data_IF_165550627076
#
_entry.id   IF_165550627076
#
_cell.length_a   1.000
_cell.length_b   1.000
_cell.length_c   1.000
_cell.angle_alpha   90.00
_cell.angle_beta   90.00
_cell.angle_gamma   90.00
#
_symmetry.space_group_name_H-M   'P 1'
#
loop_
_entity.id
_entity.type
_entity.pdbx_description
1 polymer ?
#
# COMPACT_ATOMS: atom_id res chain seq x y z
N UNK A 1 7.79 -38.99 34.91
CA UNK A 1 6.76 -38.39 34.85
C UNK A 1 7.07 -37.13 34.23
N UNK A 2 6.46 -36.35 33.45
CA UNK A 2 5.99 -35.04 33.04
C UNK A 2 4.97 -34.35 34.45
N UNK A 3 5.31 -33.41 34.86
CA UNK A 3 5.21 -32.62 35.39
C UNK A 3 3.05 -31.53 34.78
N UNK A 4 2.33 -32.05 35.07
CA UNK A 4 0.99 -31.31 34.39
C UNK A 4 1.38 -30.15 34.72
N UNK A 5 1.69 -29.05 34.39
CA UNK A 5 1.49 -27.76 34.39
C UNK A 5 0.01 -27.58 34.97
N UNK A 6 -0.50 -26.63 35.82
CA UNK A 6 -2.46 -26.68 36.24
C UNK A 6 -2.55 -25.47 35.32
N UNK A 7 -3.86 -25.93 34.53
CA UNK A 7 -4.32 -24.97 33.71
C UNK A 7 -4.46 -23.03 34.26
N UNK A 8 -4.39 -23.17 35.64
CA UNK A 8 -4.11 -21.99 36.11
C UNK A 8 -2.65 -21.09 36.11
N UNK A 9 -1.59 -22.33 36.41
CA UNK A 9 -0.09 -21.47 36.29
C UNK A 9 0.19 -21.40 34.66
N UNK A 10 -0.57 -21.73 33.37
CA UNK A 10 -0.25 -21.87 32.23
C UNK A 10 -0.81 -20.45 31.86
N UNK A 11 -1.60 -19.89 32.27
CA UNK A 11 -2.85 -18.45 32.16
C UNK A 11 -2.15 -17.62 33.14
N UNK A 12 -1.44 -17.72 34.11
CA UNK A 12 -0.53 -16.67 34.43
C UNK A 12 0.51 -16.71 34.29
N UNK A 13 1.25 -17.29 33.40
CA UNK A 13 2.77 -17.39 32.53
C UNK A 13 2.51 -16.29 30.80
N UNK A 14 0.85 -16.91 30.22
CA UNK A 14 0.53 -15.97 29.51
C UNK A 14 0.45 -14.61 30.10
N UNK A 15 -0.05 -14.29 30.83
CA UNK A 15 -0.05 -12.83 31.62
C UNK A 15 0.68 -12.16 31.81
N UNK A 16 1.93 -13.02 32.48
CA UNK A 16 3.69 -12.44 32.53
C UNK A 16 4.27 -12.41 30.77
N UNK A 17 3.52 -13.04 30.06
CA UNK A 17 4.60 -12.43 28.91
C UNK A 17 3.52 -11.55 28.21
N UNK A 18 2.63 -11.71 28.02
CA UNK A 18 1.90 -10.32 27.67
C UNK A 18 2.42 -9.07 28.44
N UNK A 19 2.47 -9.01 29.96
CA UNK A 19 2.88 -8.07 30.59
C UNK A 19 4.08 -7.17 30.37
N UNK A 20 5.19 -8.18 29.97
CA UNK A 20 6.34 -8.04 29.51
C UNK A 20 6.63 -7.37 28.29
N UNK A 21 5.54 -7.92 27.37
CA UNK A 21 5.92 -7.62 25.98
C UNK A 21 5.40 -6.15 26.12
N UNK A 22 3.69 -6.06 26.55
CA UNK A 22 3.11 -4.67 26.70
C UNK A 22 4.39 -3.48 27.40
N UNK A 23 4.98 -3.84 28.68
CA UNK A 23 6.27 -2.81 29.15
C UNK A 23 7.39 -2.44 28.19
N UNK A 24 7.76 -3.70 27.43
CA UNK A 24 8.94 -3.45 26.40
C UNK A 24 8.32 -2.35 25.37
N UNK A 25 7.58 -2.67 24.64
CA UNK A 25 6.53 -1.46 23.63
C UNK A 25 6.65 -0.20 24.65
N UNK A 26 5.75 0.04 25.81
CA UNK A 26 5.62 0.98 26.50
C UNK A 26 7.25 1.98 26.70
N UNK A 27 7.99 1.18 27.54
CA UNK A 27 9.27 1.84 27.62
C UNK A 27 10.09 1.70 26.55
N UNK A 28 10.29 1.18 25.58
CA UNK A 28 10.35 1.54 23.63
C UNK A 28 9.95 2.95 23.35
N UNK A 29 8.45 3.14 23.61
CA UNK A 29 7.78 4.59 22.99
C UNK A 29 8.45 5.82 24.37
N UNK A 30 8.13 5.45 25.64
CA UNK A 30 8.64 6.67 26.19
C UNK A 30 10.16 7.12 26.13
N UNK A 31 11.17 6.14 25.98
CA UNK A 31 12.41 6.57 25.52
C UNK A 31 12.37 7.17 24.22
N UNK A 32 12.37 6.51 23.49
CA UNK A 32 11.91 6.68 22.07
C UNK A 32 11.75 8.48 22.06
N UNK A 33 10.45 8.64 22.19
CA UNK A 33 9.70 10.01 22.70
C UNK A 33 11.05 11.21 23.69
N UNK A 34 11.54 10.25 24.69
CA UNK A 34 11.98 11.50 25.20
C UNK A 34 13.04 11.91 24.41
N UNK A 35 14.04 11.23 23.54
CA UNK A 35 14.58 11.68 22.50
C UNK A 35 14.21 12.33 21.10
N UNK A 36 13.78 12.11 20.57
CA UNK A 36 13.28 12.33 19.29
C UNK A 36 12.60 13.38 19.37
N UNK A 37 11.62 14.09 20.37
CA UNK A 37 11.36 15.03 20.62
C UNK A 37 13.14 16.53 20.51
N UNK A 38 13.46 16.27 20.39
CA UNK A 38 14.88 16.91 20.39
C UNK A 38 15.71 17.08 19.07
N UNK A 39 15.21 17.82 18.13
CA UNK A 39 16.24 18.19 17.08
C UNK A 39 16.52 19.42 17.62
N UNK A 40 18.01 19.72 17.97
CA UNK A 40 18.55 21.22 18.39
C UNK A 40 18.00 21.63 16.66
N UNK A 41 18.41 20.72 15.92
CA UNK A 41 18.47 21.60 14.30
C UNK A 41 17.24 22.80 14.07
N UNK A 42 15.95 22.69 15.40
CA UNK A 42 15.28 23.45 15.15
C UNK A 42 14.96 25.03 15.99
N UNK A 43 16.31 25.09 16.47
CA UNK A 43 16.93 26.75 17.15
C UNK A 43 17.06 27.31 15.62
N UNK A 44 17.43 27.25 14.39
CA UNK A 44 17.76 28.34 13.32
C UNK A 44 17.20 28.73 12.95
N UNK A 45 15.87 28.60 12.68
CA UNK A 45 14.91 29.44 11.68
C UNK A 45 13.42 29.94 12.52
N UNK A 46 13.49 31.54 11.96
CA UNK A 46 12.15 32.26 12.89
C UNK A 46 10.85 32.00 12.12
N UNK A 47 11.15 30.90 11.16
CA UNK A 47 9.37 30.76 10.63
C UNK A 47 9.09 29.07 11.60
N UNK A 48 10.44 28.64 12.28
CA UNK A 48 9.63 27.60 13.36
C UNK A 48 9.18 27.78 14.63
N UNK A 49 8.66 28.67 14.63
CA UNK A 49 8.15 28.84 15.91
C UNK A 49 6.85 28.48 16.19
N UNK A 50 5.55 28.89 15.10
CA UNK A 50 4.82 28.06 14.69
C UNK A 50 4.71 26.71 14.89
N UNK A 51 5.56 25.92 13.58
CA UNK A 51 5.79 24.18 13.36
C UNK A 51 6.34 23.68 14.91
N UNK A 52 7.09 24.79 15.81
CA UNK A 52 7.16 24.17 17.17
C UNK A 52 6.51 23.98 18.01
N UNK A 53 5.51 24.95 18.32
CA UNK A 53 4.21 24.75 19.15
C UNK A 53 3.08 23.90 17.95
N UNK A 54 2.78 23.59 16.78
CA UNK A 54 2.06 22.51 16.96
C UNK A 54 2.73 21.10 16.87
N UNK A 55 4.28 20.99 16.36
CA UNK A 55 4.88 19.61 17.35
C UNK A 55 4.86 19.51 18.68
N UNK A 56 4.63 20.22 19.66
CA UNK A 56 4.05 20.21 20.80
C UNK A 56 2.93 19.73 21.52
N UNK A 57 1.98 20.56 20.51
CA UNK A 57 0.57 20.47 20.67
C UNK A 57 0.51 18.87 20.30
N UNK A 58 0.41 18.30 18.96
CA UNK A 58 0.77 16.89 18.68
C UNK A 58 1.19 15.61 19.86
N UNK A 59 2.61 15.96 20.19
CA UNK A 59 3.45 15.40 21.04
C UNK A 59 2.54 15.23 22.57
N UNK A 60 1.95 16.33 22.80
CA UNK A 60 1.23 16.56 24.33
C UNK A 60 -0.46 15.59 24.15
N UNK A 61 -1.07 15.59 22.63
CA UNK A 61 -2.22 14.89 22.02
C UNK A 61 -1.99 13.18 22.61
N UNK A 62 -0.14 12.93 21.64
CA UNK A 62 0.18 12.03 21.36
C UNK A 62 0.41 11.13 23.14
N UNK A 63 1.03 12.47 24.24
CA UNK A 63 0.68 11.35 25.19
C UNK A 63 -0.14 11.86 26.15
N UNK A 64 -0.58 12.63 25.77
CA UNK A 64 -2.24 12.21 26.39
C UNK A 64 -3.21 10.56 26.04
N UNK A 65 -2.76 10.29 24.45
CA UNK A 65 -3.36 9.31 23.91
C UNK A 65 -2.76 7.86 25.01
N UNK A 66 -1.49 7.80 25.30
CA UNK A 66 -0.66 6.55 25.61
C UNK A 66 -1.18 6.88 27.03
N UNK A 67 -1.72 7.46 28.02
CA UNK A 67 -1.89 7.64 29.93
C UNK A 67 -3.06 6.04 29.86
N UNK A 68 -3.95 5.81 29.41
CA UNK A 68 -4.79 4.58 28.75
C UNK A 68 -4.15 3.55 29.10
N UNK A 69 -3.25 3.38 28.40
CA UNK A 69 -2.41 2.04 28.04
C UNK A 69 -1.67 1.88 29.20
N UNK A 70 -0.74 2.71 29.49
CA UNK A 70 0.36 2.90 30.75
C UNK A 70 -0.74 2.09 31.62
N UNK A 71 -1.78 3.11 32.35
CA UNK A 71 -2.12 2.31 33.16
C UNK A 71 -3.28 1.21 33.45
N UNK A 72 -3.40 0.58 32.35
CA UNK A 72 -3.88 -1.01 31.91
C UNK A 72 -2.84 -1.73 32.27
N UNK A 73 -1.43 -1.48 31.96
CA UNK A 73 -0.66 -2.28 31.90
C UNK A 73 -0.02 -2.11 33.47
N UNK A 74 -0.23 -0.76 33.82
CA UNK A 74 -0.14 -1.33 35.25
C UNK A 74 -0.83 -1.58 36.03
N UNK A 75 -2.32 -1.87 35.49
CA UNK A 75 -3.15 -2.97 36.05
C UNK A 75 -2.99 -4.29 35.80
N UNK A 76 -2.67 -4.68 34.85
CA UNK A 76 -2.30 -5.71 34.50
C UNK A 76 -1.27 -6.63 35.65
N UNK A 77 0.06 -5.88 35.57
CA UNK A 77 1.01 -5.85 37.11
C UNK A 77 0.29 -6.00 38.44
N UNK A 78 -0.50 -5.42 38.77
CA UNK A 78 -1.38 -5.19 39.71
C UNK A 78 -1.98 -6.59 39.93
N UNK A 79 -2.47 -7.09 39.14
CA UNK A 79 -3.13 -8.45 39.12
C UNK A 79 -2.66 -9.79 39.24
N UNK A 80 -1.41 -9.53 38.37
CA UNK A 80 -0.47 -11.05 38.61
C UNK A 80 0.48 -10.55 39.80
N UNK A 81 0.84 -9.33 40.82
CA UNK A 81 0.90 -9.40 42.10
C UNK A 81 -0.08 -10.29 42.90
N UNK A 82 -1.43 -9.15 42.71
CA UNK A 82 -2.53 -9.78 43.60
C UNK A 82 -2.91 -11.83 43.76
N UNK A 83 -2.63 -12.03 42.29
CA UNK A 83 -2.31 -13.53 42.15
C UNK A 83 -1.41 -13.93 42.76
N UNK A 84 -0.37 -13.68 43.34
CA UNK A 84 0.49 -13.87 44.26
C UNK A 84 1.59 -14.62 43.20
N UNK A 85 1.97 -14.35 41.81
CA UNK A 85 2.59 -15.14 40.81
C UNK A 85 4.03 -15.19 41.31
N UNK A 86 4.77 -16.06 41.07
CA UNK A 86 6.10 -16.72 41.37
C UNK A 86 7.23 -15.62 40.73
N UNK A 87 7.07 -14.67 39.49
CA UNK A 87 7.63 -13.56 39.78
C UNK A 87 7.56 -12.00 39.74
N UNK A 88 6.68 -11.94 40.80
CA UNK A 88 6.24 -10.87 41.75
C UNK A 88 7.31 -9.88 42.02
N UNK A 89 8.86 -10.17 42.46
CA UNK A 89 9.58 -9.55 42.30
C UNK A 89 10.16 -8.63 41.19
N UNK A 90 10.08 -9.44 39.93
CA UNK A 90 10.32 -8.86 39.06
C UNK A 90 9.41 -7.88 38.01
N UNK A 91 8.24 -8.63 38.19
CA UNK A 91 6.73 -7.73 37.98
C UNK A 91 7.01 -6.15 38.82
N UNK A 92 7.17 -6.25 39.99
CA UNK A 92 7.18 -4.98 41.17
C UNK A 92 8.26 -3.95 40.13
N UNK A 93 9.56 -4.46 40.08
CA UNK A 93 10.35 -4.41 39.42
C UNK A 93 10.40 -3.33 37.86
N UNK A 94 9.84 -4.09 37.13
CA UNK A 94 8.98 -3.15 35.93
C UNK A 94 8.22 -2.05 36.11
N UNK A 95 6.76 -2.47 36.71
CA UNK A 95 6.03 -1.91 36.82
C UNK A 95 6.87 -0.31 37.64
N UNK A 96 7.57 -0.18 38.55
CA UNK A 96 8.09 1.02 38.91
C UNK A 96 8.96 1.35 38.32
N UNK A 97 10.05 0.49 37.17
CA UNK A 97 10.52 1.32 35.83
C UNK A 97 9.47 2.15 35.10
N UNK A 98 8.67 1.66 34.85
CA UNK A 98 7.91 1.74 33.62
C UNK A 98 7.20 3.00 34.55
N UNK A 99 6.26 3.43 35.74
CA UNK A 99 6.01 4.79 36.16
C UNK A 99 6.84 5.43 36.50
N UNK A 100 8.20 5.64 36.77
CA UNK A 100 9.09 6.54 36.61
C UNK A 100 9.54 6.90 35.27
N UNK A 101 9.85 6.10 34.75
CA UNK A 101 9.35 6.37 33.14
C UNK A 101 8.56 7.22 32.69
N UNK A 102 7.29 6.93 32.72
CA UNK A 102 6.05 7.62 32.56
C UNK A 102 5.67 9.51 33.12
N UNK A 103 6.41 8.96 34.39
CA UNK A 103 6.57 10.57 35.32
C UNK A 103 7.26 11.53 34.80
N UNK A 104 8.60 10.87 34.28
CA UNK A 104 9.49 11.78 33.40
C UNK A 104 8.73 12.67 32.08
N UNK A 105 8.72 11.41 31.37
CA UNK A 105 7.45 11.99 29.76
C UNK A 105 6.72 12.86 30.22
N UNK A 106 5.79 12.78 31.87
CA UNK A 106 4.74 13.38 31.82
C UNK A 106 5.10 15.29 31.90
N UNK A 107 6.52 15.09 32.75
CA UNK A 107 7.36 16.38 33.74
C UNK A 107 7.79 17.00 32.39
N UNK A 108 8.11 16.04 31.36
CA UNK A 108 8.86 16.94 29.92
C UNK A 108 7.87 17.86 29.36
N UNK A 109 6.76 16.89 29.14
CA UNK A 109 5.25 17.53 28.52
C UNK A 109 5.36 18.61 29.11
N UNK A 110 5.06 19.00 30.75
CA UNK A 110 4.46 20.20 31.18
C UNK A 110 5.53 21.08 31.36
N UNK A 111 6.78 20.71 31.21
CA UNK A 111 8.01 21.67 31.12
C UNK A 111 7.77 22.29 29.56
N UNK A 112 7.67 21.58 28.35
CA UNK A 112 7.22 22.42 27.15
C UNK A 112 6.20 22.98 26.94
N UNK A 113 5.15 22.63 27.44
CA UNK A 113 4.32 24.07 27.69
C UNK A 113 4.76 25.42 27.95
N UNK A 114 5.14 25.24 29.12
CA UNK A 114 5.53 26.47 29.71
C UNK A 114 6.70 27.62 28.49
N UNK A 115 7.98 26.45 28.18
CA UNK A 115 8.78 27.03 27.06
C UNK A 115 8.16 27.18 25.58
N UNK A 116 7.04 27.40 25.07
CA UNK A 116 6.61 27.71 24.15
C UNK A 116 6.11 29.25 24.80
N UNK A 117 6.36 30.03 25.37
CA UNK A 117 5.76 31.17 25.93
C UNK A 117 7.06 32.28 26.10
N UNK A 118 8.34 31.51 26.06
CA UNK A 118 9.14 31.81 26.68
C UNK A 118 11.14 31.91 25.68
N UNK A 119 11.79 33.21 25.59
CA UNK A 119 13.12 33.24 24.73
C UNK A 119 13.20 33.37 23.41
N UNK A 120 14.04 34.39 23.07
CA UNK A 120 14.15 35.33 21.88
C UNK A 120 16.43 35.27 21.89
N UNK A 121 17.13 34.53 21.68
CA UNK A 121 18.12 35.19 21.78
C UNK A 121 19.07 33.92 20.44
N UNK A 122 20.00 34.57 19.16
CA UNK A 122 20.98 34.55 18.82
C UNK A 122 21.81 33.38 18.67
N UNK A 123 21.88 32.41 17.48
CA UNK A 123 22.64 31.79 17.03
C UNK A 123 23.06 31.85 15.12
N UNK A 124 24.74 31.97 14.89
CA UNK A 124 25.15 31.72 13.15
C UNK A 124 25.89 30.41 13.01
N UNK A 125 25.61 30.67 11.33
CA UNK A 125 26.03 29.16 10.65
C UNK A 125 27.21 28.70 10.06
N UNK A 126 27.23 27.04 9.63
CA UNK A 126 27.95 26.59 8.12
C UNK A 126 27.82 24.87 8.40
N UNK A 127 27.99 24.31 7.61
CA UNK A 127 27.43 24.41 6.17
C UNK A 127 27.53 22.98 5.08
N UNK A 128 27.82 22.09 4.25
CA UNK A 128 26.74 20.80 3.80
C UNK A 128 28.01 20.64 2.64
N UNK A 129 28.26 19.20 2.51
CA UNK A 129 28.58 18.44 1.55
C UNK A 129 28.22 17.33 0.98
N UNK A 130 27.88 16.61 -0.67
CA UNK A 130 27.33 16.00 -1.16
C UNK A 130 28.50 14.87 -1.73
N UNK A 131 27.94 13.85 -2.83
CA UNK A 131 28.37 12.29 -2.05
C UNK A 131 28.85 11.66 -3.66
N UNK A 132 30.67 11.21 -3.62
CA UNK A 132 31.11 10.54 -4.19
C UNK A 132 32.22 9.08 -3.81
N UNK A 133 31.54 8.40 -2.96
CA UNK A 133 32.38 7.67 -2.03
C UNK A 133 31.68 5.78 -1.67
N UNK A 134 31.29 5.24 -3.18
CA UNK A 134 31.36 3.69 -2.80
C UNK A 134 32.68 2.84 -2.75
N UNK A 135 33.98 3.23 -3.29
CA UNK A 135 35.04 2.15 -3.46
C UNK A 135 36.05 2.57 -2.71
N UNK A 136 36.54 3.87 -1.85
CA UNK A 136 37.30 4.82 -0.89
C UNK A 136 37.28 3.77 0.18
N UNK A 137 35.75 3.78 0.62
CA UNK A 137 35.23 3.11 2.10
C UNK A 137 35.45 2.00 2.50
N UNK A 138 36.03 0.59 1.22
CA UNK A 138 36.55 -0.87 1.98
C UNK A 138 38.20 -0.14 2.70
N UNK A 139 39.02 0.74 1.97
CA UNK A 139 40.43 0.35 2.23
C UNK A 139 40.06 1.57 3.57
N UNK A 140 39.40 2.41 4.12
CA UNK A 140 38.82 3.44 5.02
C UNK A 140 38.27 2.71 5.69
N UNK A 141 37.61 1.51 5.43
CA UNK A 141 37.10 1.08 6.93
C UNK A 141 38.07 -0.28 7.62
N UNK A 142 38.77 -0.45 6.90
CA UNK A 142 40.15 -1.25 7.43
C UNK A 142 41.33 -0.21 8.13
N UNK A 143 41.29 0.73 7.77
CA UNK A 143 42.16 1.84 8.21
C UNK A 143 41.22 2.08 9.64
N UNK A 144 39.83 2.67 9.34
CA UNK A 144 39.55 3.14 10.41
C UNK A 144 39.01 2.51 11.40
N UNK A 145 38.95 0.83 11.67
CA UNK A 145 38.80 -0.13 12.23
C UNK A 145 40.21 -0.75 12.80
N UNK A 146 41.32 -0.42 11.98
CA UNK A 146 42.66 -0.29 13.00
C UNK A 146 43.07 0.62 13.90
N UNK A 147 42.27 2.27 13.50
CA UNK A 147 42.73 3.49 14.20
C UNK A 147 41.51 3.26 15.67
N UNK A 148 40.16 2.13 15.38
CA UNK A 148 39.36 2.47 16.28
C UNK A 148 40.20 1.26 17.37
N UNK A 149 40.91 0.30 16.93
CA UNK A 149 41.58 -0.47 17.99
C UNK A 149 42.72 -0.14 18.60
N UNK A 150 43.17 0.68 17.84
CA UNK A 150 44.24 1.26 18.58
C UNK A 150 43.71 2.26 19.83
N UNK A 151 42.73 3.03 19.52
CA UNK A 151 41.92 4.06 20.42
C UNK A 151 41.47 3.20 21.56
N UNK A 152 40.60 1.83 21.09
CA UNK A 152 40.25 1.24 22.28
C UNK A 152 41.44 0.62 22.87
N UNK A 153 42.52 0.12 22.68
CA UNK A 153 43.78 -0.40 23.33
C UNK A 153 44.37 1.06 24.05
N UNK A 154 44.77 2.54 23.46
CA UNK A 154 44.99 3.02 24.41
C UNK A 154 43.98 3.88 25.80
N UNK A 155 43.05 3.22 25.09
CA UNK A 155 41.86 3.71 26.32
C UNK A 155 41.44 2.85 27.39
N UNK A 156 41.87 1.03 26.73
CA UNK A 156 41.99 0.33 28.01
C UNK A 156 42.95 0.53 28.99
N UNK A 157 44.44 1.15 28.55
CA UNK A 157 45.43 1.08 29.21
C UNK A 157 45.45 2.64 30.16
N UNK A 158 45.00 3.81 29.63
CA UNK A 158 44.44 4.54 30.56
C UNK A 158 43.56 4.18 31.84
N UNK A 159 42.87 3.53 31.67
CA UNK A 159 41.85 2.91 32.45
C UNK A 159 42.28 2.04 33.53
N UNK A 160 43.59 1.13 32.99
CA UNK A 160 44.58 0.18 33.97
C UNK A 160 45.23 1.00 34.55
N UNK A 161 45.43 2.10 33.96
CA UNK A 161 46.69 3.01 34.85
C UNK A 161 45.69 4.14 35.85
N UNK A 162 44.43 4.59 35.58
CA UNK A 162 43.43 5.18 36.28
C UNK A 162 42.74 4.14 37.51
N UNK A 163 42.85 2.88 37.07
CA UNK A 163 42.60 1.82 38.33
C UNK A 163 43.92 1.51 39.66
N UNK A 164 44.68 1.73 39.06
CA UNK A 164 46.63 1.96 39.60
C UNK A 164 46.29 3.28 40.37
N UNK A 165 46.06 4.49 40.05
CA UNK A 165 46.05 5.75 40.58
C UNK A 165 44.67 5.91 41.57
N UNK A 166 43.79 5.67 41.53
CA UNK A 166 42.75 4.97 42.62
C UNK A 166 43.13 4.53 43.48
N UNK A 167 43.80 3.24 43.37
CA UNK A 167 44.53 2.20 44.32
C UNK A 167 44.78 2.35 45.70
N UNK A 168 45.91 3.21 45.71
CA UNK A 168 46.70 3.87 47.24
C UNK A 168 45.20 4.46 47.28
N UNK A 169 44.14 4.98 46.90
CA UNK A 169 43.10 5.81 47.83
C UNK A 169 42.46 4.98 48.23
N UNK A 170 41.66 4.01 47.54
CA UNK A 170 41.05 3.21 48.15
C UNK A 170 41.89 2.13 49.37
N UNK A 171 42.61 1.82 49.28
CA UNK A 171 43.14 1.26 50.19
C UNK A 171 43.40 1.92 52.09
N UNK A 172 44.12 3.01 51.14
CA UNK A 172 43.79 4.26 52.86
C UNK A 172 41.83 4.36 53.41
N UNK A 173 41.55 4.66 52.29
CA UNK A 173 40.25 4.31 52.77
C UNK A 173 39.75 3.84 53.97
N UNK A 174 40.18 2.33 53.30
CA UNK A 174 39.89 1.13 54.25
C UNK A 174 40.77 1.05 55.75
N UNK A 175 41.51 1.43 55.36
CA UNK A 175 42.69 1.43 56.38
C UNK A 175 41.99 2.54 57.50
N UNK A 176 41.68 3.46 57.13
CA UNK A 176 40.99 4.51 58.11
C UNK A 176 40.26 3.99 58.31
N UNK A 177 39.03 3.43 57.76
CA UNK A 177 37.56 3.06 58.65
C UNK A 177 38.31 1.85 59.71
N UNK A 178 38.63 0.79 59.07
CA UNK A 178 39.39 -0.04 60.29
C UNK A 178 39.85 0.67 61.43
N UNK A 179 40.87 1.85 61.47
CA UNK A 179 41.63 2.71 62.73
C UNK A 179 40.52 3.23 63.25
N UNK A 180 38.87 3.86 63.09
CA UNK A 180 37.93 4.75 63.16
C UNK A 180 37.00 3.38 63.94
N UNK A 181 36.86 2.44 63.59
CA UNK A 181 36.02 1.29 63.96
C UNK A 181 36.75 0.76 65.21
N UNK A 182 37.63 0.86 65.59
CA UNK A 182 38.67 0.38 67.05
C UNK A 182 38.29 1.49 68.24
N UNK A 183 37.62 0.33 69.41
CA UNK A 183 37.29 1.05 70.58
C UNK A 183 37.88 1.44 71.77
N UNK A 184 39.46 1.47 71.32
CA UNK A 184 40.69 1.58 72.06
C UNK A 184 40.41 3.42 71.90
N UNK A 185 39.52 4.45 71.62
CA UNK A 185 39.30 5.54 71.68
C UNK A 185 38.56 5.98 73.33
N UNK A 186 37.80 4.64 73.56
CA UNK A 186 36.77 4.80 74.69
C UNK A 186 37.59 4.93 76.23
N UNK A 187 38.90 3.87 75.68
CA UNK A 187 39.36 4.23 77.26
C UNK A 187 40.06 6.01 77.64
N UNK A 188 40.14 6.66 78.96
CA UNK A 188 40.21 7.45 79.26
C UNK A 188 41.58 8.10 79.89
N UNK A 189 42.95 7.56 79.45
CA UNK A 189 44.02 7.75 79.29
C UNK A 189 44.42 8.32 78.00
N UNK A 190 45.59 8.96 77.82
CA UNK A 190 45.86 9.87 76.89
C UNK A 190 45.11 10.72 76.09
N UNK A 191 43.74 10.81 76.47
CA UNK A 191 42.79 11.79 75.79
C UNK A 191 43.32 13.23 74.97
N UNK A 192 44.08 13.54 75.55
CA UNK A 192 44.14 14.95 74.74
C UNK A 192 45.31 14.48 73.44
N UNK A 193 46.30 13.66 73.39
CA UNK A 193 47.28 13.37 72.45
C UNK A 193 45.73 12.29 71.73
N UNK A 194 45.05 11.36 71.91
CA UNK A 194 44.15 10.89 70.84
C UNK A 194 43.27 11.79 70.09
N UNK A 195 43.00 12.97 70.75
CA UNK A 195 42.16 14.05 70.30
C UNK A 195 43.30 15.00 69.26
N UNK A 196 44.27 15.27 69.78
CA UNK A 196 45.13 15.87 68.33
C UNK A 196 45.45 15.17 66.99
N UNK A 197 45.81 14.29 67.48
CA UNK A 197 46.37 12.98 66.45
C UNK A 197 44.55 12.35 65.56
N UNK A 198 43.57 12.55 66.06
CA UNK A 198 42.21 12.61 65.44
C UNK A 198 42.12 13.92 64.53
N UNK A 199 42.40 15.29 65.35
CA UNK A 199 42.32 16.59 64.63
C UNK A 199 43.26 16.43 63.25
N UNK A 200 44.46 16.27 63.15
CA UNK A 200 45.58 15.78 62.51
C UNK A 200 44.83 14.53 61.00
N UNK A 201 43.98 13.58 61.80
CA UNK A 201 43.44 12.53 60.70
C UNK A 201 41.99 13.56 60.13
N UNK A 202 41.44 13.99 60.85
CA UNK A 202 40.37 15.18 59.90
C UNK A 202 40.86 15.80 59.15
N UNK A 203 42.25 16.99 59.57
CA UNK A 203 42.90 17.83 58.10
C UNK A 203 43.09 16.76 57.01
N UNK A 204 43.66 15.94 57.27
CA UNK A 204 44.16 14.57 56.14
C UNK A 204 42.91 14.28 55.45
N UNK A 205 42.23 13.78 56.16
CA UNK A 205 40.34 12.73 55.20
C UNK A 205 40.23 14.43 54.68
N UNK A 206 40.20 15.62 55.20
CA UNK A 206 39.95 17.15 53.92
C UNK A 206 40.34 17.41 52.81
N UNK A 207 42.01 17.46 53.54
CA UNK A 207 42.96 17.77 52.36
C UNK A 207 42.87 16.72 51.12
N UNK A 208 42.28 15.25 51.37
CA UNK A 208 41.49 14.19 50.30
C UNK A 208 40.54 13.93 49.32
N UNK A 209 39.34 15.12 50.04
CA UNK A 209 38.22 15.30 49.73
C UNK A 209 38.18 15.73 48.42
N UNK A 210 38.86 16.79 48.04
CA UNK A 210 39.39 17.24 46.39
C UNK A 210 39.61 16.39 45.38
N UNK A 211 40.06 15.11 45.77
CA UNK A 211 40.61 13.81 44.62
C UNK A 211 39.26 13.10 44.70
N UNK A 212 38.85 13.04 45.71
CA UNK A 212 37.39 12.20 45.54
C UNK A 212 36.42 13.28 44.75
N UNK A 213 35.71 14.02 44.96
CA UNK A 213 35.16 14.60 44.10
C UNK A 213 35.78 14.62 42.52
N UNK A 214 37.17 15.00 42.12
CA UNK A 214 37.42 15.07 40.67
C UNK A 214 36.70 13.45 39.95
N UNK A 215 37.15 12.47 40.54
CA UNK A 215 36.57 10.72 40.64
C UNK A 215 34.83 11.04 40.47
N UNK A 216 34.74 11.41 41.28
CA UNK A 216 32.77 11.83 40.93
C UNK A 216 32.77 12.53 39.81
N UNK A 217 33.11 13.54 39.23
CA UNK A 217 33.20 14.31 38.16
C UNK A 217 33.69 13.23 36.76
N UNK A 218 34.08 12.77 36.64
CA UNK A 218 35.06 11.73 35.74
C UNK A 218 33.58 10.94 35.32
N UNK A 219 33.15 10.42 36.42
CA UNK A 219 32.05 9.78 36.74
C UNK A 219 31.16 10.05 35.98
N UNK A 220 30.77 11.47 36.42
CA UNK A 220 29.28 12.34 35.85
C UNK A 220 29.58 12.14 34.24
N UNK A 221 31.14 12.48 33.98
CA UNK A 221 30.82 13.06 32.22
C UNK A 221 31.15 11.72 31.71
N UNK A 222 31.81 10.52 32.06
CA UNK A 222 31.38 9.09 31.21
C UNK A 222 30.32 8.59 31.44
N UNK A 223 28.99 8.77 32.33
CA UNK A 223 27.80 8.77 32.56
C UNK A 223 26.86 8.95 30.93
N UNK A 224 27.39 10.77 31.03
CA UNK A 224 26.42 11.14 29.93
C UNK A 224 27.53 10.90 28.60
N UNK A 225 28.30 10.47 28.70
CA UNK A 225 28.86 10.08 27.01
C UNK A 225 27.99 8.88 26.56
N UNK A 226 28.32 7.97 27.62
CA UNK A 226 27.41 6.40 27.35
C UNK A 226 26.05 7.00 27.54
N UNK A 227 25.11 7.90 27.92
CA UNK A 227 23.74 7.95 27.34
C UNK A 227 23.81 8.95 25.93
N UNK A 228 24.65 9.58 25.60
CA UNK A 228 24.92 10.16 24.39
C UNK A 228 25.11 9.01 23.22
N UNK A 229 25.58 8.38 23.25
CA UNK A 229 26.01 7.06 22.79
C UNK A 229 24.98 6.20 22.65
N UNK A 230 23.88 6.17 23.41
CA UNK A 230 22.62 5.01 23.70
C UNK A 230 22.13 5.82 22.65
N UNK A 231 21.89 7.45 23.28
CA UNK A 231 20.96 7.93 22.17
C UNK A 231 21.17 7.77 20.48
N UNK A 232 22.38 7.70 20.08
CA UNK A 232 23.17 7.68 18.96
C UNK A 232 22.84 6.43 18.18
N UNK A 233 23.31 5.13 18.88
CA UNK A 233 22.43 4.05 18.79
C UNK A 233 21.17 4.19 18.24
N UNK A 234 20.36 4.23 19.13
CA UNK A 234 18.84 4.30 18.84
C UNK A 234 18.18 5.40 17.41
N UNK A 235 19.09 6.41 17.16
CA UNK A 235 19.05 7.69 16.26
C UNK A 235 19.46 7.04 14.89
N UNK A 236 20.28 5.92 15.17
CA UNK A 236 20.56 5.38 13.90
C UNK A 236 19.78 3.94 13.20
N UNK A 237 19.68 3.33 14.24
CA UNK A 237 18.64 2.26 14.09
C UNK A 237 17.58 2.81 13.66
N UNK A 238 16.89 3.75 14.09
CA UNK A 238 15.54 4.42 13.45
C UNK A 238 15.49 5.31 12.17
N UNK A 239 17.03 5.50 11.76
CA UNK A 239 17.38 5.82 10.41
C UNK A 239 17.43 4.85 9.58
N UNK A 240 17.68 3.85 9.75
CA UNK A 240 17.73 2.71 9.09
C UNK A 240 16.31 2.28 8.57
N UNK A 241 15.62 1.97 9.73
CA UNK A 241 13.68 1.84 9.45
C UNK A 241 13.17 2.91 8.52
N UNK A 242 13.60 3.83 8.76
CA UNK A 242 12.67 4.92 8.39
C UNK A 242 13.05 4.93 6.70
N UNK A 243 14.75 4.63 6.32
CA UNK A 243 14.94 4.58 4.93
C UNK A 243 14.58 3.52 4.55
N UNK A 244 14.44 2.35 5.14
CA UNK A 244 13.80 1.07 4.10
C UNK A 244 12.29 1.35 4.28
N UNK A 245 11.77 1.78 4.83
CA UNK A 245 10.13 2.50 5.09
C UNK A 245 10.08 2.75 3.90
N UNK A 246 10.53 4.11 3.72
CA UNK A 246 10.66 5.26 2.36
C UNK A 246 10.93 4.35 1.02
N UNK A 247 12.03 3.61 0.96
CA UNK A 247 12.31 2.71 0.12
C UNK A 247 10.91 1.88 -0.96
N UNK A 248 10.17 0.95 0.55
CA UNK A 248 9.56 0.29 0.22
C UNK A 248 8.13 1.04 0.27
N UNK A 249 8.02 2.40 0.56
CA UNK A 249 7.18 3.32 -0.11
C UNK A 249 7.06 3.88 -1.64
N UNK A 250 8.78 3.97 -2.11
CA UNK A 250 8.72 4.39 -3.70
C UNK A 250 8.79 3.13 -4.21
N UNK A 251 8.42 1.70 -4.20
CA UNK A 251 8.53 1.17 -4.43
C UNK A 251 7.03 0.51 -4.77
N UNK A 252 6.29 0.93 -3.80
CA UNK A 252 4.47 1.07 -4.01
C UNK A 252 3.79 1.93 -4.34
N UNK A 253 4.40 3.18 -4.47
CA UNK A 253 4.08 3.84 -5.59
C UNK A 253 4.67 3.98 -6.38
N UNK A 254 5.59 3.55 -7.84
CA UNK A 254 5.62 3.13 -9.11
C UNK A 254 4.64 1.74 -9.16
N UNK A 255 4.30 0.78 -8.54
CA UNK A 255 3.25 0.02 -8.57
C UNK A 255 1.71 0.56 -8.74
N UNK A 256 1.30 1.25 -8.15
CA UNK A 256 0.36 2.33 -7.87
C UNK A 256 0.20 3.19 -9.21
N UNK A 257 1.52 3.91 -9.63
CA UNK A 257 0.94 4.52 -11.15
C UNK A 257 1.40 3.79 -12.14
N UNK A 258 1.90 2.29 -12.26
CA UNK A 258 1.70 1.73 -13.58
C UNK A 258 0.54 1.12 -13.45
N UNK A 259 0.06 0.50 -12.12
CA UNK A 259 -1.19 -0.15 -12.18
C UNK A 259 -2.88 1.22 -12.79
N UNK A 260 -2.17 2.10 -12.09
CA UNK A 260 -3.17 3.78 -12.41
C UNK A 260 -3.07 3.62 -14.22
N UNK A 261 -2.08 3.33 -14.78
CA UNK A 261 -1.67 3.86 -16.43
C UNK A 261 -2.60 2.97 -17.02
N UNK A 262 -2.25 1.51 -16.36
CA UNK A 262 -3.20 0.68 -17.49
C UNK A 262 -4.77 0.56 -16.94
N UNK A 263 -5.01 1.02 -15.95
CA UNK A 263 -6.51 1.22 -15.22
C UNK A 263 -7.17 2.21 -16.63
N UNK A 264 -6.16 2.92 -16.93
CA UNK A 264 -6.95 4.47 -17.79
C UNK A 264 -7.10 3.81 -19.20
N UNK A 265 -5.99 3.10 -19.68
CA UNK A 265 -5.88 2.30 -20.60
C UNK A 265 -7.08 1.28 -21.39
N UNK A 266 -7.62 0.90 -20.23
CA UNK A 266 -8.80 -0.63 -20.38
C UNK A 266 -9.83 0.83 -20.34
N UNK A 267 -9.87 1.74 -19.07
CA UNK A 267 -11.41 2.06 -19.21
C UNK A 267 -11.37 2.94 -20.41
N UNK A 268 -10.36 3.57 -21.03
CA UNK A 268 -10.92 4.31 -22.17
C UNK A 268 -10.85 3.23 -23.74
N UNK A 269 -10.62 2.27 -23.41
CA UNK A 269 -10.67 0.92 -24.62
C UNK A 269 -12.23 0.36 -24.23
N UNK A 270 -12.44 0.01 -22.96
CA UNK A 270 -14.15 -0.69 -22.37
C UNK A 270 -15.31 0.73 -22.80
N UNK A 271 -14.74 1.94 -22.76
CA UNK A 271 -15.78 3.30 -23.02
C UNK A 271 -15.85 3.40 -24.22
N UNK A 272 -15.08 3.17 -25.29
CA UNK A 272 -15.19 3.27 -26.58
C UNK A 272 -16.62 3.07 -27.41
N UNK A 273 -16.93 4.34 -27.96
CA UNK A 273 -18.35 3.81 -28.98
C UNK A 273 -17.82 3.19 -29.95
N UNK A 274 -16.97 2.14 -30.31
CA UNK A 274 -16.64 1.98 -31.71
C UNK A 274 -16.93 0.54 -31.12
N UNK A 275 -18.11 -0.18 -32.30
CA UNK A 275 -18.72 -1.67 -32.44
C UNK A 275 -17.96 -2.25 -33.46
N UNK A 276 -17.58 -1.25 -34.33
CA UNK A 276 -17.20 -2.10 -35.81
C UNK A 276 -18.45 -1.70 -37.01
N UNK A 277 -17.92 -1.58 -38.34
CA UNK A 277 -18.36 -1.28 -39.10
C UNK A 277 -18.63 -2.50 -40.38
N UNK A 278 -18.90 -3.49 -39.95
CA UNK A 278 -18.76 -4.68 -41.18
C UNK A 278 -18.52 -6.01 -39.83
N UNK A 279 -19.05 -6.89 -40.55
CA UNK A 279 -19.16 -8.58 -39.91
C UNK A 279 -17.63 -8.47 -39.59
N UNK A 280 -16.59 -8.85 -40.05
CA UNK A 280 -15.17 -9.02 -39.80
C UNK A 280 -14.53 -7.98 -39.14
N UNK A 281 -14.59 -6.98 -39.00
CA UNK A 281 -14.29 -5.87 -37.61
C UNK A 281 -15.38 -6.32 -36.56
N UNK A 282 -16.32 -6.34 -36.57
CA UNK A 282 -17.40 -6.76 -35.22
C UNK A 282 -16.29 -7.95 -34.39
N UNK A 283 -16.32 -9.42 -35.98
CA UNK A 283 -15.78 -10.65 -35.31
C UNK A 283 -14.06 -9.73 -34.55
N UNK A 284 -13.40 -9.06 -35.10
CA UNK A 284 -12.24 -8.78 -34.72
C UNK A 284 -12.56 -8.45 -33.24
N UNK A 285 -13.27 -6.79 -33.07
CA UNK A 285 -13.60 -6.34 -31.71
C UNK A 285 -13.88 -6.94 -30.71
N UNK A 286 -14.74 -8.16 -31.22
CA UNK A 286 -14.86 -9.42 -30.07
C UNK A 286 -14.18 -10.18 -29.88
N UNK A 287 -13.00 -10.47 -30.45
CA UNK A 287 -11.99 -11.10 -29.87
C UNK A 287 -11.01 -10.48 -28.96
N UNK A 288 -10.62 -8.89 -29.96
CA UNK A 288 -9.88 -8.33 -28.71
C UNK A 288 -10.80 -7.91 -27.75
N UNK A 289 -12.25 -8.26 -27.23
CA UNK A 289 -12.47 -8.01 -25.84
C UNK A 289 -12.82 -8.98 -25.05
N UNK A 290 -12.39 -10.42 -25.56
CA UNK A 290 -12.27 -11.78 -25.14
C UNK A 290 -10.89 -11.79 -24.70
N UNK A 291 -9.72 -11.12 -25.45
CA UNK A 291 -7.95 -10.77 -24.78
C UNK A 291 -7.88 -10.09 -23.71
N UNK A 292 -9.06 -8.88 -24.22
CA UNK A 292 -9.08 -8.15 -22.68
C UNK A 292 -9.94 -8.49 -21.35
N UNK A 293 -10.80 -9.04 -21.60
CA UNK A 293 -11.06 -9.88 -20.29
C UNK A 293 -10.46 -10.58 -19.28
N UNK A 294 -9.63 -11.28 -20.20
CA UNK A 294 -8.05 -11.95 -19.84
C UNK A 294 -7.25 -11.44 -19.34
N UNK A 295 -7.15 -10.22 -20.35
CA UNK A 295 -6.24 -9.81 -19.37
C UNK A 295 -6.49 -8.88 -18.29
N UNK A 296 -7.12 -8.66 -18.18
CA UNK A 296 -8.25 -7.62 -17.14
C UNK A 296 -8.00 -8.83 -15.54
N UNK A 297 -8.05 -9.93 -16.22
CA UNK A 297 -8.37 -11.37 -14.99
C UNK A 297 -7.32 -11.51 -14.20
N UNK A 298 -6.08 -11.66 -15.15
CA UNK A 298 -4.79 -11.39 -14.63
C UNK A 298 -3.82 -10.55 -13.67
N UNK A 299 -4.42 -8.89 -14.69
CA UNK A 299 -4.40 -7.87 -13.50
C UNK A 299 -4.93 -8.03 -11.72
N UNK A 300 -5.50 -9.03 -11.56
CA UNK A 300 -6.39 -9.36 -10.54
C UNK A 300 -5.17 -9.64 -9.31
N UNK A 301 -4.32 -10.18 -9.58
CA UNK A 301 -2.92 -10.39 -8.87
C UNK A 301 -2.41 -9.79 -8.47
N UNK A 302 -2.12 -8.70 -8.93
CA UNK A 302 -1.76 -7.34 -9.01
C UNK A 302 -2.23 -6.70 -8.20
N UNK A 303 -3.48 -6.19 -8.36
CA UNK A 303 -4.52 -5.99 -7.03
C UNK A 303 -4.66 -6.27 -5.51
N UNK A 304 -4.55 -7.62 -5.58
CA UNK A 304 -4.15 -8.42 -4.18
C UNK A 304 -2.98 -7.98 -4.29
N UNK A 305 -2.15 -8.10 -4.98
CA UNK A 305 -0.65 -7.89 -4.09
C UNK A 305 -0.36 -6.36 -3.67
N UNK A 306 -1.07 -5.04 -4.04
CA UNK A 306 -1.25 -4.01 -3.90
C UNK A 306 -1.68 -3.99 -2.80
N UNK A 307 -2.82 -4.49 -2.54
CA UNK A 307 -3.40 -4.85 -0.99
C UNK A 307 -2.94 -5.25 -0.01
N UNK A 308 -2.13 -6.07 -0.41
CA UNK A 308 -1.44 -7.23 0.85
C UNK A 308 -0.10 -6.04 1.34
N UNK A 309 0.52 -5.28 0.33
CA UNK A 309 1.42 -4.57 1.29
C UNK A 309 1.15 -3.22 1.54
N UNK A 310 0.07 -2.60 1.06
CA UNK A 310 -1.06 -1.44 2.15
C UNK A 310 -1.66 -2.30 3.25
N UNK A 311 -1.85 -3.23 3.63
CA UNK A 311 -2.29 -3.74 5.03
C UNK A 311 -0.76 -4.13 5.19
N UNK A 312 0.32 -4.94 4.70
CA UNK A 312 1.42 -4.94 5.62
C UNK A 312 2.05 -3.16 5.81
N UNK A 313 2.10 -2.65 5.61
CA UNK A 313 2.07 -0.87 5.94
C UNK A 313 1.58 -0.73 7.10
N UNK A 314 -0.13 -1.17 7.55
CA UNK A 314 -0.66 -0.67 8.68
C UNK A 314 -0.47 -1.56 9.67
N UNK A 315 0.16 -2.93 9.69
CA UNK A 315 0.63 -3.82 10.76
C UNK A 315 2.18 -3.22 11.13
N UNK A 316 2.95 -2.96 10.56
CA UNK A 316 4.14 -2.27 10.53
C UNK A 316 4.22 -0.46 10.88
N UNK A 317 2.90 0.43 11.24
CA UNK A 317 2.37 1.28 11.32
C UNK A 317 3.13 2.58 10.40
N UNK A 318 3.35 2.31 9.57
CA UNK A 318 4.12 2.91 8.54
C UNK A 318 3.82 4.44 8.31
N UNK A 319 4.92 5.54 8.79
CA UNK A 319 4.37 7.24 8.91
C UNK A 319 3.34 7.84 7.78
N UNK A 320 3.12 6.96 6.88
CA UNK A 320 2.44 7.64 5.52
C UNK A 320 1.43 6.92 5.45
N UNK A 321 1.02 5.99 6.55
CA UNK A 321 0.46 4.71 5.84
C UNK A 321 -1.37 5.22 5.48
N UNK A 322 -1.68 6.78 6.03
CA UNK A 322 -3.03 7.66 5.71
C UNK A 322 -3.35 7.64 3.46
N UNK A 323 -1.95 7.72 3.11
CA UNK A 323 -1.81 8.42 1.63
C UNK A 323 -1.68 6.95 1.10
N UNK A 324 -1.43 5.75 1.44
CA UNK A 324 -1.11 4.44 1.44
C UNK A 324 -2.52 3.99 1.11
N UNK A 325 -3.23 3.54 1.91
CA UNK A 325 -4.79 3.59 1.95
C UNK A 325 -5.54 4.27 0.76
N UNK A 326 -5.76 5.48 0.62
CA UNK A 326 -5.73 6.30 0.28
C UNK A 326 -6.13 6.24 -1.44
N UNK A 327 -4.58 5.98 -2.10
CA UNK A 327 -3.94 5.36 -3.37
C UNK A 327 -4.72 3.69 -3.45
N UNK A 328 -4.70 2.91 -2.49
CA UNK A 328 -5.16 1.52 -2.66
C UNK A 328 -6.51 1.75 -2.90
N UNK A 329 -7.17 2.47 -2.21
CA UNK A 329 -8.71 2.53 -2.28
C UNK A 329 -9.02 2.93 -3.33
N UNK A 330 -8.74 3.78 -4.06
CA UNK A 330 -8.86 4.72 -5.47
C UNK A 330 -8.10 3.71 -6.76
N UNK A 331 -7.55 2.86 -6.68
CA UNK A 331 -7.01 1.71 -7.61
C UNK A 331 -8.08 0.82 -7.67
N UNK A 332 -8.11 -0.03 -6.06
CA UNK A 332 -9.44 -0.95 -6.32
C UNK A 332 -10.27 -0.26 -7.19
N UNK A 333 -11.19 0.46 -6.29
CA UNK A 333 -12.59 1.05 -7.09
C UNK A 333 -12.81 1.25 -8.22
N UNK A 334 -11.85 1.36 -8.83
CA UNK A 334 -11.42 1.86 -10.38
C UNK A 334 -11.35 0.45 -10.68
N UNK A 335 -10.73 -0.49 -10.23
CA UNK A 335 -10.82 -2.00 -11.01
C UNK A 335 -12.22 -2.93 -10.95
N UNK A 336 -12.58 -2.38 -9.75
CA UNK A 336 -13.76 -3.44 -9.14
C UNK A 336 -14.83 -2.56 -10.35
N UNK A 337 -15.06 -1.03 -11.08
CA UNK A 337 -15.43 -0.46 -11.26
C UNK A 337 -15.45 -0.92 -12.78
N UNK A 338 -15.02 -1.70 -13.61
CA UNK A 338 -14.29 -2.20 -14.81
C UNK A 338 -15.63 -3.21 -15.12
N UNK A 339 -15.81 -3.90 -14.13
CA UNK A 339 -17.04 -5.23 -14.34
C UNK A 339 -18.03 -4.64 -15.05
N UNK A 340 -18.74 -3.51 -14.27
CA UNK A 340 -20.09 -3.44 -15.45
C UNK A 340 -19.86 -2.37 -16.79
N UNK A 341 -18.44 -1.96 -17.18
CA UNK A 341 -17.98 -1.40 -18.41
C UNK A 341 -17.90 -2.35 -19.41
N UNK A 342 -16.75 -3.19 -18.82
CA UNK A 342 -17.14 -5.09 -19.39
C UNK A 342 -18.29 -5.57 -20.14
N UNK A 343 -19.06 -5.78 -19.08
CA UNK A 343 -20.64 -6.23 -19.45
C UNK A 343 -21.31 -5.44 -20.30
N UNK A 344 -21.63 -4.07 -20.84
CA UNK A 344 -22.07 -3.19 -21.14
C UNK A 344 -21.39 -3.27 -22.67
N UNK A 345 -20.37 -3.23 -22.79
CA UNK A 345 -19.35 -3.50 -23.89
C UNK A 345 -19.65 -4.99 -24.68
N UNK A 346 -19.38 -5.97 -24.13
CA UNK A 346 -19.40 -7.18 -24.46
C UNK A 346 -20.69 -7.07 -25.07
N UNK A 347 -22.06 -6.94 -24.25
CA UNK A 347 -23.49 -6.87 -24.77
C UNK A 347 -23.67 -5.70 -26.25
N UNK A 348 -22.99 -4.86 -26.10
CA UNK A 348 -22.69 -4.05 -27.83
C UNK A 348 -22.34 -4.81 -28.74
N UNK A 349 -20.72 -5.41 -28.45
CA UNK A 349 -20.63 -5.40 -29.34
C UNK A 349 -21.37 -7.31 -30.11
N UNK A 350 -21.74 -7.70 -28.86
CA UNK A 350 -22.45 -9.00 -29.11
C UNK A 350 -23.65 -8.65 -30.15
N UNK A 351 -24.62 -7.39 -29.87
CA UNK A 351 -25.91 -7.18 -30.51
C UNK A 351 -25.51 -6.61 -31.58
N UNK A 352 -23.98 -5.96 -32.02
CA UNK A 352 -23.64 -5.74 -32.97
C UNK A 352 -23.42 -6.60 -34.29
N UNK A 353 -22.80 -7.76 -33.77
CA UNK A 353 -22.48 -9.10 -34.19
C UNK A 353 -23.94 -9.66 -35.10
N UNK A 354 -24.92 -9.79 -34.10
CA UNK A 354 -25.87 -10.49 -34.89
C UNK A 354 -26.75 -9.67 -35.93
N UNK A 355 -26.30 -8.02 -35.35
CA UNK A 355 -26.90 -7.14 -36.53
C UNK A 355 -26.08 -6.75 -37.87
N UNK A 356 -24.79 -7.60 -37.96
CA UNK A 356 -23.91 -7.75 -39.01
C UNK A 356 -24.55 -8.47 -39.74
N UNK A 357 -24.41 -10.29 -39.08
CA UNK A 357 -24.88 -11.54 -39.45
C UNK A 357 -26.05 -11.18 -40.72
N UNK A 358 -27.25 -10.89 -39.77
CA UNK A 358 -28.26 -10.39 -40.14
C UNK A 358 -27.93 -9.53 -41.73
N UNK A 359 -27.27 -8.60 -41.35
CA UNK A 359 -27.28 -7.96 -42.97
C UNK A 359 -26.54 -8.52 -43.62
N UNK A 360 -25.27 -9.21 -43.48
CA UNK A 360 -25.14 -10.68 -44.57
C UNK A 360 -26.18 -11.45 -45.14
N UNK A 361 -26.85 -11.87 -44.03
CA UNK A 361 -28.04 -12.86 -44.55
C UNK A 361 -28.62 -11.63 -45.49
N UNK A 362 -29.15 -10.52 -45.40
CA UNK A 362 -30.04 -9.86 -46.35
C UNK A 362 -29.59 -9.60 -47.28
N UNK A 363 -27.83 -9.20 -47.46
CA UNK A 363 -27.28 -9.22 -48.92
C UNK A 363 -27.27 -10.34 -49.62
N UNK A 364 -27.45 -11.33 -48.82
CA UNK A 364 -27.23 -12.64 -49.97
C UNK A 364 -28.52 -13.40 -50.30
N UNK A 365 -29.81 -12.45 -49.86
CA UNK A 365 -31.30 -12.74 -50.64
C UNK A 365 -31.30 -11.62 -51.11
N UNK A 366 -31.00 -10.22 -50.82
CA UNK A 366 -30.98 -9.15 -52.01
C UNK A 366 -29.99 -9.32 -53.79
N UNK A 367 -29.18 -10.25 -53.40
CA UNK A 367 -28.47 -10.33 -54.29
C UNK A 367 -29.10 -11.56 -55.60
N UNK A 368 -29.39 -12.69 -54.45
CA UNK A 368 -30.75 -14.01 -55.10
C UNK A 368 -31.77 -13.14 -56.09
N UNK A 369 -32.74 -12.04 -55.30
CA UNK A 369 -33.41 -11.35 -55.77
C UNK A 369 -33.56 -10.64 -56.99
N UNK A 370 -31.81 -9.57 -56.99
CA UNK A 370 -31.46 -8.77 -58.37
C UNK A 370 -31.30 -9.59 -59.40
N UNK A 371 -30.56 -10.89 -59.28
CA UNK A 371 -30.38 -12.14 -60.67
C UNK A 371 -31.60 -12.59 -61.01
N UNK A 372 -32.69 -12.55 -60.00
CA UNK A 372 -34.16 -13.09 -60.90
C UNK A 372 -34.37 -11.69 -61.37
N UNK A 373 -34.66 -10.50 -60.88
CA UNK A 373 -35.41 -9.50 -61.37
C UNK A 373 -34.92 -9.48 -62.83
N UNK A 374 -33.40 -9.37 -63.02
CA UNK A 374 -32.78 -9.35 -64.12
C UNK A 374 -33.31 -10.45 -65.46
N UNK A 375 -33.46 -11.57 -64.96
CA UNK A 375 -34.10 -12.48 -66.31
C UNK A 375 -35.45 -12.34 -66.30
N UNK A 376 -36.54 -12.01 -65.10
CA UNK A 376 -37.62 -11.50 -65.53
C UNK A 376 -38.26 -10.31 -66.24
N UNK A 377 -37.01 -9.34 -66.52
CA UNK A 377 -36.69 -8.35 -67.33
C UNK A 377 -36.61 -8.52 -68.64
N UNK A 378 -35.68 -9.56 -68.63
CA UNK A 378 -35.34 -9.82 -70.08
C UNK A 378 -36.60 -10.02 -71.24
N UNK A 379 -36.16 -9.65 -72.56
CA UNK A 379 -36.52 -9.43 -74.00
C UNK A 379 -36.04 -10.57 -74.77
N UNK A 380 -37.07 -11.27 -74.96
CA UNK A 380 -36.40 -12.22 -76.26
C UNK A 380 -36.67 -11.36 -77.64
N UNK A 381 -35.76 -12.02 -78.48
CA UNK A 381 -35.94 -11.37 -79.77
C UNK A 381 -36.09 -12.46 -80.78
N UNK A 382 -36.64 -13.49 -80.41
CA UNK A 382 -37.04 -14.91 -81.61
C UNK A 382 -37.59 -15.31 -80.71
N UNK A 383 -39.15 -16.60 -81.25
CA UNK A 383 -40.17 -17.21 -81.02
C UNK A 383 -38.99 -18.48 -79.72
N UNK A 384 -38.07 -18.76 -79.90
CA UNK A 384 -37.53 -20.05 -79.02
C UNK A 384 -36.69 -18.94 -78.13
N UNK A 385 -36.28 -17.58 -78.11
CA UNK A 385 -35.61 -16.79 -76.70
C UNK A 385 -36.93 -16.48 -76.25
N UNK A 386 -37.77 -16.57 -76.77
CA UNK A 386 -39.21 -16.49 -75.93
C UNK A 386 -39.84 -17.64 -75.35
N UNK A 387 -39.86 -18.45 -75.78
CA UNK A 387 -40.25 -20.11 -75.07
C UNK A 387 -39.25 -20.38 -73.90
N UNK A 388 -38.01 -19.83 -74.30
CA UNK A 388 -37.02 -20.08 -72.99
C UNK A 388 -37.76 -19.33 -71.82
N UNK A 389 -37.49 -18.04 -72.34
CA UNK A 389 -37.91 -16.94 -71.24
C UNK A 389 -39.25 -17.59 -70.17
N UNK A 390 -40.36 -17.95 -71.36
CA UNK A 390 -41.56 -18.45 -70.57
C UNK A 390 -41.23 -19.61 -69.99
N UNK A 391 -40.32 -20.98 -70.27
CA UNK A 391 -40.04 -21.94 -69.04
C UNK A 391 -39.22 -21.08 -68.04
N UNK A 392 -38.29 -20.25 -68.08
CA UNK A 392 -37.16 -19.53 -66.92
C UNK A 392 -38.42 -18.97 -66.31
N UNK A 393 -39.19 -17.89 -66.80
CA UNK A 393 -40.16 -17.36 -65.39
C UNK A 393 -41.06 -18.24 -64.88
N UNK A 394 -40.99 -19.58 -65.21
CA UNK A 394 -41.80 -20.90 -64.86
C UNK A 394 -41.06 -21.38 -63.44
N UNK A 395 -39.36 -21.57 -64.11
CA UNK A 395 -38.96 -21.93 -63.38
C UNK A 395 -38.67 -20.93 -61.79
N UNK A 396 -38.54 -19.63 -62.27
CA UNK A 396 -38.14 -18.70 -61.22
C UNK A 396 -39.30 -18.33 -60.15
N UNK A 397 -40.82 -18.90 -60.58
CA UNK A 397 -41.65 -18.70 -59.76
C UNK A 397 -42.11 -19.77 -59.15
N UNK A 398 -41.11 -20.92 -59.46
CA UNK A 398 -41.11 -22.34 -58.30
C UNK A 398 -39.81 -21.77 -57.21
N UNK A 399 -38.92 -21.34 -57.71
CA UNK A 399 -37.79 -21.04 -56.78
C UNK A 399 -38.26 -19.94 -55.54
N UNK A 400 -39.03 -19.39 -56.19
CA UNK A 400 -39.99 -18.03 -55.52
C UNK A 400 -40.69 -18.26 -54.15
N UNK A 401 -41.37 -19.20 -54.43
CA UNK A 401 -42.11 -20.49 -53.28
C UNK A 401 -41.60 -21.17 -52.31
N UNK A 402 -40.07 -21.58 -52.81
CA UNK A 402 -39.20 -22.04 -52.16
C UNK A 402 -38.29 -21.11 -51.19
N UNK A 403 -38.10 -19.40 -51.32
CA UNK A 403 -37.41 -18.65 -51.18
C UNK A 403 -38.27 -17.79 -50.16
N UNK A 404 -39.81 -17.75 -50.07
CA UNK A 404 -40.36 -17.50 -49.30
C UNK A 404 -40.36 -17.06 -47.64
N UNK A 405 -40.65 -18.52 -47.31
CA UNK A 405 -40.28 -18.62 -45.77
C UNK A 405 -39.07 -18.18 -45.46
N UNK A 406 -38.01 -18.28 -46.05
CA UNK A 406 -36.60 -17.44 -45.79
C UNK A 406 -36.56 -16.30 -45.93
N UNK A 407 -36.65 -15.11 -46.96
CA UNK A 407 -37.03 -13.83 -47.01
C UNK A 407 -37.78 -13.44 -45.75
N UNK A 408 -39.11 -14.11 -46.00
CA UNK A 408 -39.83 -13.97 -43.88
C UNK A 408 -39.19 -13.98 -42.93
N UNK A 409 -38.34 -15.20 -43.32
CA UNK A 409 -37.85 -15.12 -41.68
C UNK A 409 -36.59 -14.27 -41.54
N UNK A 410 -35.92 -13.70 -42.56
CA UNK A 410 -34.50 -12.90 -42.37
C UNK A 410 -35.36 -10.85 -41.73
N UNK A 411 -36.46 -11.07 -42.39
CA UNK A 411 -37.01 -9.73 -42.09
C UNK A 411 -37.79 -10.23 -40.27
N UNK A 412 -38.52 -10.85 -40.36
CA UNK A 412 -39.00 -10.97 -39.30
C UNK A 412 -38.10 -11.28 -38.13
N UNK A 413 -36.62 -11.85 -38.64
CA UNK A 413 -35.30 -11.90 -37.93
C UNK A 413 -35.11 -10.16 -37.52
N UNK A 414 -35.33 -9.12 -38.30
CA UNK A 414 -34.87 -8.11 -38.07
C UNK A 414 -35.67 -7.04 -37.62
N UNK A 415 -36.88 -7.32 -37.77
CA UNK A 415 -37.74 -6.58 -37.15
C UNK A 415 -38.42 -7.03 -35.15
N UNK A 416 -37.43 -8.19 -35.09
CA UNK A 416 -37.44 -8.89 -33.75
C UNK A 416 -36.10 -8.11 -33.38
N UNK A 417 -34.76 -7.99 -33.72
CA UNK A 417 -33.51 -7.84 -33.28
C UNK A 417 -33.64 -6.68 -33.06
N UNK A 418 -34.54 -5.33 -34.25
CA UNK A 418 -34.67 -3.55 -33.91
C UNK A 418 -35.30 -3.33 -32.50
N UNK A 419 -35.48 -4.05 -31.66
CA UNK A 419 -36.65 -4.46 -30.59
C UNK A 419 -35.58 -3.15 -29.53
N UNK A 420 -35.12 -1.95 -29.57
CA UNK A 420 -34.21 -1.85 -28.33
C UNK A 420 -33.02 -1.66 -28.34
N UNK A 421 -32.30 -2.12 -29.93
CA UNK A 421 -31.47 -1.85 -30.32
C UNK A 421 -30.50 -0.56 -30.83
N UNK A 422 -28.83 -0.57 -30.05
CA UNK A 422 -28.57 0.59 -30.66
C UNK A 422 -28.24 1.11 -31.77
N UNK A 423 -28.58 -0.38 -32.82
CA UNK A 423 -28.43 -0.11 -34.75
C UNK A 423 -29.99 -0.15 -35.00
N UNK A 424 -31.05 -0.13 -34.58
CA UNK A 424 -32.61 -0.04 -34.48
C UNK A 424 -32.84 0.69 -35.75
N UNK A 425 -32.37 1.73 -36.11
CA UNK A 425 -32.56 2.59 -37.22
C UNK A 425 -32.14 1.87 -38.56
N UNK A 426 -31.02 1.61 -38.88
CA UNK A 426 -30.44 0.96 -39.78
C UNK A 426 -30.83 -0.36 -39.95
N UNK A 427 -31.26 -1.19 -38.96
CA UNK A 427 -32.01 -2.28 -38.97
C UNK A 427 -33.52 -2.69 -39.74
N UNK A 428 -34.04 -1.18 -39.26
CA UNK A 428 -35.28 -0.86 -39.66
C UNK A 428 -35.30 -0.69 -41.53
N UNK A 429 -34.64 0.32 -41.65
CA UNK A 429 -34.40 0.51 -42.84
C UNK A 429 -33.87 -0.31 -43.93
N UNK A 430 -33.10 -1.30 -43.69
CA UNK A 430 -32.32 -2.55 -44.38
C UNK A 430 -33.78 -3.42 -44.55
N UNK A 431 -34.13 -3.59 -43.40
CA UNK A 431 -35.43 -4.22 -43.48
C UNK A 431 -36.55 -4.59 -43.93
N UNK A 432 -36.59 -2.92 -44.28
CA UNK A 432 -37.85 -2.52 -45.01
C UNK A 432 -37.49 -2.68 -46.80
N UNK A 433 -36.07 -2.22 -46.92
CA UNK A 433 -35.47 -2.51 -48.02
C UNK A 433 -35.58 -3.70 -48.68
N UNK A 434 -35.58 -4.67 -48.26
CA UNK A 434 -35.48 -6.34 -48.30
C UNK A 434 -37.09 -6.19 -48.66
N UNK A 435 -38.16 -6.39 -47.90
CA UNK A 435 -39.83 -6.48 -47.89
C UNK A 435 -39.98 -5.60 -49.27
N UNK A 436 -39.64 -4.54 -49.50
CA UNK A 436 -39.80 -3.68 -51.28
C UNK A 436 -39.54 -4.62 -52.61
N UNK A 437 -37.73 -4.72 -52.14
CA UNK A 437 -37.70 -5.64 -53.12
C UNK A 437 -38.16 -6.95 -53.59
N UNK A 438 -38.52 -7.80 -52.51
CA UNK A 438 -38.87 -9.40 -52.40
C UNK A 438 -40.41 -8.95 -53.45
N UNK A 439 -41.42 -7.75 -52.42
CA UNK A 439 -42.47 -7.62 -53.14
C UNK A 439 -42.65 -7.39 -54.81
N UNK A 440 -41.95 -6.39 -54.78
CA UNK A 440 -41.36 -6.01 -56.46
C UNK A 440 -41.24 -7.05 -57.37
N UNK A 441 -40.25 -7.84 -56.86
CA UNK A 441 -39.97 -9.50 -57.70
C UNK A 441 -41.48 -10.19 -57.61
N UNK A 442 -42.06 -10.02 -56.64
CA UNK A 442 -43.73 -10.93 -57.19
C UNK A 442 -44.39 -10.24 -57.67
N UNK A 443 -44.37 -8.94 -57.78
CA UNK A 443 -45.30 -8.31 -58.30
C UNK A 443 -45.23 -8.07 -60.12
N UNK A 444 -43.51 -8.15 -60.25
CA UNK A 444 -42.81 -8.80 -61.75
C UNK A 444 -42.92 -10.18 -62.19
N UNK A 445 -42.81 -11.28 -61.69
CA UNK A 445 -42.97 -12.51 -61.52
C UNK A 445 -44.42 -12.65 -62.23
N UNK A 446 -45.57 -11.94 -61.35
CA UNK A 446 -47.28 -12.01 -61.46
C UNK A 446 -47.48 -11.13 -62.92
N UNK A 447 -46.83 -10.27 -63.24
CA UNK A 447 -46.92 -9.38 -64.86
C UNK A 447 -46.41 -10.35 -65.77
N UNK A 448 -45.16 -10.86 -65.79
CA UNK A 448 -44.78 -11.28 -66.90
C UNK A 448 -45.08 -13.15 -66.75
N UNK A 449 -45.41 -13.95 -65.76
CA UNK A 449 -46.86 -14.67 -65.70
C UNK A 449 -48.12 -14.54 -66.81
N UNK A 450 -48.52 -13.34 -66.77
CA UNK A 450 -49.74 -13.01 -67.33
C UNK A 450 -49.42 -12.84 -68.97
N UNK A 451 -48.51 -11.87 -69.00
CA UNK A 451 -48.09 -11.61 -70.51
C UNK A 451 -47.89 -13.00 -71.12
N UNK A 452 -46.54 -13.95 -70.55
CA UNK A 452 -46.85 -15.00 -71.07
C UNK A 452 -47.89 -15.81 -71.60
N UNK A 453 -48.66 -15.97 -71.06
CA UNK A 453 -50.11 -16.29 -71.04
C UNK A 453 -50.74 -16.11 -72.43
N UNK A 454 -50.72 -14.99 -72.23
CA UNK A 454 -51.14 -13.83 -73.55
C UNK A 454 -50.44 -14.23 -74.86
N UNK A 455 -49.22 -14.19 -74.60
CA UNK A 455 -48.08 -15.00 -75.59
C UNK A 455 -48.39 -16.30 -76.27
N UNK A 456 -48.62 -17.07 -75.24
CA UNK A 456 -48.84 -18.45 -75.74
C UNK A 456 -50.32 -18.40 -76.35
N UNK A 457 -51.31 -17.99 -75.98
CA UNK A 457 -52.75 -18.23 -76.56
C UNK A 457 -52.57 -17.41 -78.02
N UNK A 458 -51.92 -16.34 -77.99
CA UNK A 458 -51.77 -15.79 -79.05
C UNK A 458 -50.86 -16.97 -80.30
N UNK A 459 -49.59 -17.69 -80.20
CA UNK A 459 -48.73 -18.58 -80.74
C UNK A 459 -49.90 -19.78 -80.73
N UNK A 460 -50.82 -20.20 -80.24
CA UNK A 460 -52.08 -21.08 -80.81
C UNK A 460 -53.03 -21.08 -81.61
N UNK A 461 -53.05 -19.93 -81.70
CA UNK A 461 -54.09 -19.19 -82.81
C UNK A 461 -53.73 -18.58 -84.13
N UNK A 462 -51.90 -18.75 -84.12
CA UNK A 462 -51.39 -18.63 -85.44
C UNK A 462 -51.03 -19.91 -86.12
N UNK A 463 -50.92 -20.83 -85.45
CA UNK A 463 -50.69 -22.44 -85.71
C UNK A 463 -51.88 -23.12 -86.52
N UNK A 464 -52.89 -22.71 -86.45
CA UNK A 464 -54.83 -22.87 -86.69
C UNK A 464 -55.14 -22.00 -88.02
#
# INVERSE_FOLDING_TARGET
MGEIVSPKEMAGQEQLVEFQHLCDQMMFWINYKEVIVWPEDLKSEKDSQLILKQKYAKFNEEVAAQEGHVNDVIKLADLLIESNHPDDIVIRRRKEELKQSWQRMRKLALKRQMLGQEELADAQPMEVIQPEDAKKTAIQSVASEAKLLRGLLEDFLRLEQFEKDCHPTKTWINQTIGLMSDDGHLSPTDLNLKMDNHKKLEEDVMSRKNRVEMLTKIQAHLTDVLKMWEVLLAATELKSIHMSQAWQLEKFNHGIDNMTAWLSEVEATLSSPDFGIDLASVENLTKEHALLERDIKTHKDIIDIIVTAAQQFSECGHFDLKTILTKKDVVVKRFDGLGPLQKERQRKLGDSLKAYQLFHEMEVEEEWIAKKHEIIAGRGKDIDTVRALIKETQSILQAMQVHDPDVQRVIQSGEKLARGHHLAEEINKRTQQLSEHWTNLKERAFERKQSNQLVLLFLFQIKD
#
